data_IF_949296944076
#
_entry.id   IF_949296944076
#
_cell.length_a   1.000
_cell.length_b   1.000
_cell.length_c   1.000
_cell.angle_alpha   90.00
_cell.angle_beta   90.00
_cell.angle_gamma   90.00
#
_symmetry.space_group_name_H-M   'P 1'
#
loop_
_entity.id
_entity.type
_entity.pdbx_description
1 polymer ?
#
# COMPACT_ATOMS: atom_id res chain seq x y z
N UNK A 1 -19.44 -1.43 5.48
CA UNK A 1 -20.45 -2.98 5.58
C UNK A 1 -21.23 -4.07 4.91
N UNK A 2 -21.77 -3.54 3.87
CA UNK A 2 -22.48 -4.17 3.39
C UNK A 2 -21.70 -6.13 2.78
N UNK A 3 -20.51 -5.51 2.40
CA UNK A 3 -19.83 -6.73 1.98
C UNK A 3 -19.88 -7.87 2.95
N UNK A 4 -19.81 -7.66 4.04
CA UNK A 4 -19.78 -8.69 5.23
C UNK A 4 -20.69 -9.30 5.31
N UNK A 5 -22.02 -8.65 4.80
CA UNK A 5 -23.46 -9.35 5.50
C UNK A 5 -23.54 -10.33 4.27
N UNK A 6 -23.26 -9.93 2.90
CA UNK A 6 -23.29 -10.66 1.81
C UNK A 6 -22.17 -11.72 1.62
N UNK A 7 -21.07 -11.56 2.71
CA UNK A 7 -20.47 -13.19 2.47
C UNK A 7 -21.04 -13.46 3.83
N UNK A 8 -21.99 -13.49 4.72
CA UNK A 8 -21.98 -14.31 5.69
C UNK A 8 -21.12 -14.73 6.80
N UNK A 9 -19.65 -13.44 6.77
CA UNK A 9 -18.91 -14.66 7.29
C UNK A 9 -17.81 -15.62 7.06
N UNK A 10 -18.05 -15.81 5.44
CA UNK A 10 -17.52 -17.30 5.07
C UNK A 10 -16.08 -16.67 4.83
N UNK A 11 -15.71 -15.15 4.47
CA UNK A 11 -14.49 -14.78 3.89
C UNK A 11 -14.10 -14.03 4.75
N UNK A 12 -12.43 -14.18 5.02
CA UNK A 12 -11.62 -13.20 6.17
C UNK A 12 -11.27 -11.86 4.95
N UNK A 13 -12.02 -10.76 5.56
CA UNK A 13 -11.24 -9.65 4.89
C UNK A 13 -10.25 -8.94 5.59
N UNK A 14 -9.92 -9.57 6.29
CA UNK A 14 -8.84 -8.82 7.22
C UNK A 14 -7.20 -8.72 6.05
N UNK A 15 -7.04 -9.93 5.04
CA UNK A 15 -6.26 -9.22 4.11
C UNK A 15 -6.12 -8.24 3.18
N UNK A 16 -7.24 -8.21 2.61
CA UNK A 16 -7.68 -6.83 1.87
C UNK A 16 -7.36 -5.60 2.69
N UNK A 17 -8.37 -5.71 3.80
CA UNK A 17 -8.77 -4.12 4.85
C UNK A 17 -6.61 -3.92 4.95
N UNK A 18 -6.11 -5.13 5.32
CA UNK A 18 -4.24 -4.91 5.82
C UNK A 18 -3.81 -4.43 4.40
N UNK A 19 -4.24 -4.97 3.09
CA UNK A 19 -3.81 -4.56 2.33
C UNK A 19 -3.69 -2.95 1.84
N UNK A 20 -5.02 -2.47 2.27
CA UNK A 20 -5.79 -1.35 1.86
C UNK A 20 -5.11 0.03 2.75
N UNK A 21 -4.87 -0.26 3.96
CA UNK A 21 -4.25 0.11 5.48
C UNK A 21 -2.44 0.55 4.52
N UNK A 22 -1.78 -0.56 4.07
CA UNK A 22 -0.54 -0.39 3.72
C UNK A 22 -0.64 0.99 2.90
N UNK A 23 -1.51 0.54 1.34
CA UNK A 23 -2.02 1.25 0.57
C UNK A 23 -2.07 2.74 0.68
N UNK A 24 -2.51 3.05 1.59
CA UNK A 24 -3.55 4.49 2.13
C UNK A 24 -2.13 5.11 2.80
N UNK A 25 -1.46 3.94 3.49
CA UNK A 25 -0.04 4.96 4.24
C UNK A 25 0.64 5.11 3.23
N UNK A 26 1.01 4.66 2.11
CA UNK A 26 1.88 4.75 1.72
C UNK A 26 1.73 6.08 0.79
N UNK A 27 0.57 6.13 0.27
CA UNK A 27 -0.07 7.72 -0.12
C UNK A 27 0.04 8.49 0.74
N UNK A 28 0.08 8.58 1.71
CA UNK A 28 0.17 9.95 2.67
C UNK A 28 1.46 9.99 2.92
N UNK A 29 2.58 9.04 2.76
CA UNK A 29 4.00 9.13 3.41
C UNK A 29 4.50 9.78 1.69
N UNK A 30 4.05 9.81 0.73
CA UNK A 30 4.32 10.82 -0.87
C UNK A 30 3.88 11.94 -0.10
N UNK A 31 4.04 12.44 0.46
CA UNK A 31 3.30 14.02 0.53
C UNK A 31 4.74 15.02 -0.37
N UNK A 32 3.90 15.76 -0.92
CA UNK A 32 4.39 16.09 -2.72
C UNK A 32 4.60 15.60 -4.03
N UNK A 33 4.53 14.21 -3.60
CA UNK A 33 4.59 13.26 -5.11
C UNK A 33 3.00 12.28 -4.94
N UNK A 34 2.63 13.02 -5.83
CA UNK A 34 1.00 12.26 -6.29
C UNK A 34 0.79 12.69 -7.50
N UNK A 35 1.78 12.40 -8.70
CA UNK A 35 1.31 11.83 -10.07
C UNK A 35 1.12 10.20 -9.80
N UNK A 36 0.02 9.99 -10.92
CA UNK A 36 -0.19 8.81 -11.13
C UNK A 36 0.88 7.74 -11.21
N UNK A 37 1.97 8.41 -11.87
CA UNK A 37 3.24 7.28 -12.45
C UNK A 37 4.03 7.19 -11.09
N UNK A 38 4.18 8.18 -9.99
CA UNK A 38 4.86 8.09 -9.06
C UNK A 38 3.83 7.27 -7.74
N UNK A 39 3.02 7.75 -7.84
CA UNK A 39 2.14 6.56 -7.01
C UNK A 39 2.11 4.99 -7.03
N UNK A 40 2.07 4.97 -8.31
CA UNK A 40 2.06 3.64 -9.23
C UNK A 40 3.33 3.07 -8.77
N UNK A 41 4.29 3.34 -9.00
CA UNK A 41 5.86 3.20 -8.54
C UNK A 41 5.98 2.96 -7.23
N UNK A 42 5.39 4.10 -6.06
CA UNK A 42 5.37 3.97 -4.94
C UNK A 42 4.88 2.98 -4.21
N UNK A 43 3.30 2.29 -4.90
CA UNK A 43 2.92 1.15 -4.05
C UNK A 43 3.42 0.02 -5.01
N UNK A 44 4.28 0.16 -6.02
CA UNK A 44 4.98 -1.57 -6.37
C UNK A 44 5.85 -1.68 -5.81
N UNK A 45 6.80 -0.24 -5.10
CA UNK A 45 7.98 -0.80 -4.13
C UNK A 45 7.32 -1.38 -2.65
N UNK A 46 6.19 -0.63 -2.37
CA UNK A 46 5.82 -0.75 -0.48
C UNK A 46 5.44 -2.29 -0.82
N UNK A 47 4.52 -3.18 -1.86
CA UNK A 47 3.83 -4.02 -2.10
C UNK A 47 5.08 -5.02 -2.17
N UNK A 48 4.96 -4.91 -3.60
CA UNK A 48 6.14 -5.80 -4.55
C UNK A 48 7.33 -6.04 -4.23
N UNK A 49 8.09 -5.07 -3.01
CA UNK A 49 9.45 -5.46 -2.73
C UNK A 49 10.58 -5.16 -4.06
N UNK A 50 9.97 -4.38 -5.08
CA UNK A 50 11.46 -4.05 -5.57
C UNK A 50 12.64 -4.18 -5.79
N UNK A 51 13.48 -3.75 -5.88
CA UNK A 51 14.73 -3.11 -5.80
C UNK A 51 14.89 -1.91 -5.67
N UNK A 52 15.37 -1.50 -4.96
CA UNK A 52 15.89 -0.29 -4.38
C UNK A 52 17.15 0.88 -4.73
N UNK A 53 17.25 1.42 -5.00
CA UNK A 53 18.99 2.01 -5.45
C UNK A 53 19.26 1.81 -4.42
N UNK A 54 20.88 1.73 -4.21
CA UNK A 54 21.75 1.67 -3.24
C UNK A 54 22.02 2.99 -2.68
N UNK A 55 21.50 3.84 -1.21
CA UNK A 55 21.67 4.86 -0.92
C UNK A 55 22.96 4.75 -0.27
N UNK A 56 23.83 6.18 -0.48
CA UNK A 56 25.33 6.63 0.06
C UNK A 56 25.05 6.38 1.46
N UNK A 57 23.86 7.13 1.87
CA UNK A 57 23.62 7.25 3.52
C UNK A 57 21.97 6.84 3.95
N UNK A 58 21.98 5.84 4.87
CA UNK A 58 20.90 5.34 5.68
C UNK A 58 20.61 6.26 6.87
N UNK A 59 19.98 6.85 6.84
CA UNK A 59 19.35 7.46 7.42
C UNK A 59 18.51 6.67 8.83
N UNK A 60 18.94 6.25 10.19
CA UNK A 60 18.41 5.25 10.86
C UNK A 60 17.46 6.58 11.96
#
# INVERSE_FOLDING_TARGET
>A
MLNWFKAKGQISNGVVEGLNNKAKLTIRKSYGFRSPEILEMALLHALGKLPEPKLTHEFY
#
